data_IF_135811632215
#
_entry.id   IF_135811632215
#
_cell.length_a   1.000
_cell.length_b   1.000
_cell.length_c   1.000
_cell.angle_alpha   90.00
_cell.angle_beta   90.00
_cell.angle_gamma   90.00
#
_symmetry.space_group_name_H-M   'P 1'
#
loop_
_entity.id
_entity.type
_entity.pdbx_description
1 polymer ?
#
# COMPACT_ATOMS: atom_id res chain seq x y z
N UNK A 1 8.67 8.80 -12.29
CA UNK A 1 9.46 8.19 -10.79
C UNK A 1 10.75 8.23 -10.17
N UNK A 2 11.54 8.29 -10.96
CA UNK A 2 13.05 9.01 -10.83
C UNK A 2 13.36 10.70 -9.71
N UNK A 3 12.61 10.87 -9.43
CA UNK A 3 12.85 12.36 -8.69
C UNK A 3 12.93 12.01 -7.18
N UNK A 4 11.91 11.49 -6.87
CA UNK A 4 12.22 11.32 -4.74
C UNK A 4 12.46 10.12 -4.58
N UNK A 5 12.83 8.75 -5.21
CA UNK A 5 13.78 7.70 -4.69
C UNK A 5 14.95 8.34 -3.93
N UNK A 6 15.79 8.94 -4.74
CA UNK A 6 16.99 9.59 -3.90
C UNK A 6 17.04 10.72 -2.82
N UNK A 7 15.66 11.16 -2.32
CA UNK A 7 15.42 11.67 -1.21
C UNK A 7 14.88 11.04 -0.18
N UNK A 8 14.49 10.11 -0.58
CA UNK A 8 13.54 8.86 0.85
C UNK A 8 14.74 7.63 0.79
N UNK A 9 16.08 7.59 0.29
CA UNK A 9 17.14 6.67 0.01
C UNK A 9 18.25 6.60 1.31
N UNK A 10 18.48 5.59 2.21
CA UNK A 10 18.95 5.31 2.50
C UNK A 10 18.61 6.80 4.32
N UNK A 11 17.43 6.95 4.36
CA UNK A 11 17.09 7.55 5.32
C UNK A 11 17.22 6.65 6.60
N UNK A 12 17.62 6.89 7.75
CA UNK A 12 17.58 6.46 8.63
C UNK A 12 16.32 6.82 9.61
N UNK A 13 15.89 5.95 10.53
CA UNK A 13 14.59 6.40 10.81
C UNK A 13 14.98 6.10 12.40
N UNK A 14 15.23 6.87 13.58
CA UNK A 14 15.85 6.63 14.97
C UNK A 14 14.66 6.48 16.36
N UNK A 15 15.02 5.55 17.05
CA UNK A 15 13.93 5.91 17.99
C UNK A 15 13.06 6.78 18.79
N UNK A 16 12.04 6.70 18.38
CA UNK A 16 11.58 8.20 18.88
C UNK A 16 11.20 9.18 17.51
N UNK A 17 11.60 9.01 16.42
CA UNK A 17 11.48 9.74 15.15
C UNK A 17 10.30 8.97 14.47
N UNK A 18 9.58 10.20 13.78
CA UNK A 18 8.51 10.07 12.88
C UNK A 18 9.43 10.15 11.69
N UNK A 19 8.97 9.47 10.58
CA UNK A 19 9.09 9.65 8.85
C UNK A 19 7.96 10.42 8.86
N UNK A 20 7.51 11.26 8.15
CA UNK A 20 6.65 11.98 7.05
C UNK A 20 7.39 12.01 5.58
N UNK A 21 6.69 11.49 4.60
CA UNK A 21 6.43 11.37 3.64
C UNK A 21 6.59 13.21 2.68
N UNK A 22 5.65 13.63 2.69
CA UNK A 22 5.64 15.20 2.46
C UNK A 22 7.29 16.18 3.33
N UNK A 23 7.22 15.67 4.44
CA UNK A 23 8.54 16.82 5.34
C UNK A 23 10.18 16.15 4.37
N UNK A 24 9.89 15.05 3.92
CA UNK A 24 11.50 14.62 2.87
C UNK A 24 11.30 15.14 1.66
N UNK A 25 9.80 15.12 0.49
CA UNK A 25 10.05 14.92 -0.34
C UNK A 25 9.83 16.71 -0.62
N UNK A 26 8.87 17.27 -0.17
CA UNK A 26 8.86 18.41 -0.23
C UNK A 26 7.50 18.65 -1.53
N UNK A 27 7.17 19.74 -1.50
CA UNK A 27 6.59 20.79 -2.61
C UNK A 27 6.71 20.32 -3.90
N UNK A 28 5.89 19.65 -4.52
CA UNK A 28 5.95 19.56 -6.19
C UNK A 28 6.04 20.83 -6.84
N UNK A 29 7.11 20.87 -7.40
CA UNK A 29 7.53 22.20 -8.65
C UNK A 29 8.31 21.44 -10.19
N UNK A 30 8.34 21.88 -11.34
CA UNK A 30 9.28 21.97 -12.20
C UNK A 30 10.68 21.98 -12.03
N UNK A 31 10.81 23.13 -11.29
CA UNK A 31 11.75 23.84 -10.51
C UNK A 31 12.65 22.97 -9.57
N UNK A 32 12.14 22.33 -9.45
CA UNK A 32 13.12 21.21 -8.22
C UNK A 32 12.94 19.47 -8.92
N UNK A 33 12.53 19.27 -10.35
CA UNK A 33 13.03 18.05 -11.05
C UNK A 33 12.19 17.48 -11.00
N UNK A 34 10.63 17.33 -10.46
CA UNK A 34 9.64 16.79 -10.50
C UNK A 34 9.17 16.19 -12.00
N UNK A 35 8.76 14.96 -12.66
CA UNK A 35 9.04 14.73 -13.89
C UNK A 35 7.25 14.61 -13.79
N UNK A 36 6.52 15.26 -15.37
CA UNK A 36 5.10 14.22 -15.36
C UNK A 36 4.79 13.01 -15.13
N UNK A 37 3.68 13.14 -14.92
CA UNK A 37 3.11 11.74 -15.12
C UNK A 37 1.32 11.65 -14.38
N UNK A 38 1.06 10.28 -14.90
CA UNK A 38 -0.34 10.07 -14.95
C UNK A 38 -0.62 10.03 -13.21
N UNK A 39 -1.43 10.75 -13.37
CA UNK A 39 -2.66 10.72 -11.52
C UNK A 39 -3.47 10.53 -12.16
N UNK A 40 -4.38 9.46 -10.96
CA UNK A 40 -5.63 9.33 -10.75
C UNK A 40 -6.42 10.35 -9.88
N UNK A 41 -7.23 11.10 -9.99
CA UNK A 41 -7.59 12.14 -8.79
C UNK A 41 -9.11 11.79 -9.41
N UNK A 42 -10.22 11.72 -8.31
CA UNK A 42 -11.54 11.46 -8.57
C UNK A 42 -12.04 10.96 -9.80
N UNK A 43 -11.95 9.88 -9.93
CA UNK A 43 -12.25 8.86 -11.19
C UNK A 43 -12.01 9.71 -12.34
N UNK A 44 -10.94 10.69 -12.83
CA UNK A 44 -10.62 11.01 -13.58
C UNK A 44 -8.88 10.64 -14.32
N UNK A 45 -8.59 10.28 -15.03
CA UNK A 45 -7.26 10.28 -15.40
C UNK A 45 -6.48 12.04 -16.30
N UNK A 46 -5.76 12.59 -15.01
CA UNK A 46 -5.18 13.55 -15.08
C UNK A 46 -2.86 13.17 -14.98
N UNK A 47 -2.76 14.33 -15.54
CA UNK A 47 -1.36 14.64 -16.37
C UNK A 47 -1.12 15.45 -14.98
N UNK A 48 -0.54 15.05 -14.10
CA UNK A 48 -0.11 15.96 -13.04
C UNK A 48 1.42 15.39 -12.74
N UNK A 49 2.31 16.43 -12.30
CA UNK A 49 3.68 16.11 -11.59
C UNK A 49 3.82 15.57 -10.52
N UNK A 50 4.41 14.57 -10.67
CA UNK A 50 4.42 13.77 -9.77
C UNK A 50 4.19 12.01 -9.91
N UNK A 51 3.86 11.60 -11.17
CA UNK A 51 3.55 10.10 -11.53
C UNK A 51 4.21 8.87 -11.05
N UNK A 52 3.83 8.06 -10.09
CA UNK A 52 4.68 7.04 -9.41
C UNK A 52 4.78 7.18 -7.92
N UNK A 53 4.30 8.71 -7.44
CA UNK A 53 4.04 8.87 -5.68
C UNK A 53 3.32 7.84 -5.14
N UNK A 54 2.38 7.85 -5.71
CA UNK A 54 1.48 6.80 -4.56
C UNK A 54 2.06 4.97 -4.70
N UNK A 55 2.28 4.90 -6.35
CA UNK A 55 3.42 3.58 -6.02
C UNK A 55 4.55 3.81 -4.92
N UNK A 56 5.41 4.59 -4.87
CA UNK A 56 6.26 5.04 -4.10
C UNK A 56 5.64 4.62 -2.44
N UNK A 57 4.65 5.53 -1.81
CA UNK A 57 4.12 5.53 -0.51
C UNK A 57 3.29 3.83 -0.89
N UNK A 58 2.72 3.44 -1.62
CA UNK A 58 2.27 1.77 -1.27
C UNK A 58 3.51 1.16 -1.19
N UNK A 59 5.02 1.20 -1.59
CA UNK A 59 5.67 0.19 -1.58
C UNK A 59 6.18 0.58 -0.30
N UNK A 60 6.49 2.04 0.35
CA UNK A 60 6.77 2.32 1.51
C UNK A 60 5.90 1.66 2.69
N UNK A 61 4.24 1.47 2.57
CA UNK A 61 3.09 1.28 3.56
C UNK A 61 3.55 -0.61 3.75
N UNK A 62 4.24 -1.06 2.00
CA UNK A 62 3.85 -2.86 1.88
C UNK A 62 5.29 -3.02 3.43
N UNK A 63 6.39 -2.15 2.97
CA UNK A 63 7.57 -2.29 3.66
C UNK A 63 7.56 -2.06 5.30
N UNK A 64 6.58 -1.21 5.94
CA UNK A 64 6.54 -0.98 6.89
C UNK A 64 5.86 -1.69 7.86
N UNK A 65 4.71 -2.63 6.99
CA UNK A 65 3.94 -3.57 7.53
C UNK A 65 4.30 -4.55 8.04
N UNK A 66 5.61 -4.99 7.59
CA UNK A 66 6.99 -5.95 7.72
C UNK A 66 7.19 -5.99 8.71
N UNK A 67 7.22 -4.12 9.44
CA UNK A 67 7.97 -4.26 10.87
C UNK A 67 7.55 -4.11 11.78
N UNK A 68 8.03 -3.69 13.03
CA UNK A 68 7.14 -3.12 14.22
C UNK A 68 7.04 -1.67 14.54
N UNK A 69 7.31 -0.98 13.44
CA UNK A 69 6.52 0.62 12.90
C UNK A 69 5.77 0.55 13.03
N UNK A 70 5.03 1.60 13.61
CA UNK A 70 3.65 2.06 14.18
C UNK A 70 3.47 2.64 12.66
N UNK A 71 2.36 2.78 11.83
CA UNK A 71 1.84 3.53 10.75
C UNK A 71 1.06 4.78 11.35
N UNK A 72 1.27 5.54 11.53
CA UNK A 72 0.46 6.75 12.32
C UNK A 72 -0.66 7.59 11.53
N UNK A 73 0.05 7.78 10.11
CA UNK A 73 -1.24 8.32 9.14
C UNK A 73 -1.23 7.81 7.79
N UNK A 74 -2.09 7.38 7.45
CA UNK A 74 -2.79 6.48 6.21
C UNK A 74 -3.74 6.98 5.87
N UNK A 75 -4.19 7.28 4.29
CA UNK A 75 -5.38 7.18 3.71
C UNK A 75 -5.20 6.34 2.97
N UNK A 76 -6.59 5.36 2.53
CA UNK A 76 -6.75 4.74 1.54
C UNK A 76 -7.98 5.47 0.05
N UNK A 77 -8.04 5.05 -1.26
CA UNK A 77 -8.62 5.07 -2.06
C UNK A 77 -9.33 4.03 -2.75
N UNK A 78 -9.35 2.72 -2.16
CA UNK A 78 -9.69 1.62 -2.04
C UNK A 78 -11.36 1.58 -2.30
N UNK A 79 -11.93 2.43 -2.50
CA UNK A 79 -13.57 2.37 -2.47
C UNK A 79 -13.62 1.69 -4.18
N UNK A 80 -12.78 2.19 -4.85
CA UNK A 80 -13.46 1.43 -6.41
C UNK A 80 -12.07 0.65 -6.42
N UNK A 81 -12.76 -0.98 -7.08
CA UNK A 81 -11.68 -1.54 -7.70
C UNK A 81 -11.75 -1.44 -9.28
N UNK A 82 -10.96 -0.81 -9.91
CA UNK A 82 -10.90 0.05 -11.42
C UNK A 82 -10.16 -1.17 -12.27
N UNK A 83 -9.41 -2.36 -11.92
CA UNK A 83 -9.08 -2.99 -12.29
C UNK A 83 -8.88 -4.77 -12.37
N UNK A 84 -9.14 -5.99 -12.99
CA UNK A 84 -9.14 -7.08 -12.41
C UNK A 84 -7.65 -7.53 -11.69
N UNK A 85 -7.69 -8.33 -11.36
CA UNK A 85 -6.39 -8.81 -10.71
C UNK A 85 -5.64 -9.57 -12.45
N UNK A 86 -4.70 -8.79 -12.48
CA UNK A 86 -3.85 -8.82 -13.41
C UNK A 86 -2.48 -8.41 -12.77
N UNK A 87 -1.90 -10.01 -12.14
CA UNK A 87 -0.42 -9.93 -11.82
C UNK A 87 -0.03 -8.71 -10.29
N UNK A 88 -1.16 -9.00 -9.82
CA UNK A 88 -0.83 -8.04 -8.21
C UNK A 88 0.45 -8.86 -7.68
N UNK A 89 1.35 -8.31 -7.17
CA UNK A 89 2.15 -8.54 -6.35
C UNK A 89 2.14 -8.17 -4.74
N UNK A 90 1.23 -7.07 -4.77
CA UNK A 90 1.04 -6.97 -3.00
C UNK A 90 -0.78 -7.00 -3.01
N UNK A 91 -1.22 -7.54 -2.10
CA UNK A 91 -2.41 -7.38 -1.83
C UNK A 91 -3.60 -6.54 -2.69
N UNK A 92 -4.99 -6.67 -2.63
CA UNK A 92 -5.88 -5.53 -2.77
C UNK A 92 -6.10 -4.53 -1.64
N UNK A 93 -6.54 -3.77 -1.76
CA UNK A 93 -6.64 -2.82 -0.90
C UNK A 93 -5.93 -2.26 0.32
N UNK A 94 -4.43 -2.52 0.15
CA UNK A 94 -3.75 -1.49 0.86
C UNK A 94 -2.78 -0.44 -0.09
N UNK A 95 -3.64 -0.01 -1.02
CA UNK A 95 -3.32 1.09 -1.90
C UNK A 95 -3.28 2.54 -1.11
N UNK A 96 -2.40 3.30 -0.98
CA UNK A 96 -2.06 4.92 0.02
C UNK A 96 -2.51 5.90 -1.48
N UNK A 97 -3.49 6.74 -0.52
CA UNK A 97 -3.58 7.87 -1.09
C UNK A 97 -2.89 9.05 -0.47
N UNK A 98 -2.51 9.83 -1.33
CA UNK A 98 -1.22 10.99 -0.72
C UNK A 98 -1.51 12.52 -1.58
N UNK A 99 -1.55 13.27 -0.84
CA UNK A 99 -1.88 14.86 -1.49
C UNK A 99 -0.91 15.60 -0.71
N UNK A 100 0.03 16.39 -1.70
CA UNK A 100 0.65 17.55 -0.63
C UNK A 100 0.21 18.14 -0.21
N UNK A 101 0.44 18.60 1.25
CA UNK A 101 -0.24 19.28 2.26
C UNK A 101 -1.77 18.98 2.91
N UNK A 102 -1.94 18.23 2.68
CA UNK A 102 -3.76 17.76 2.85
C UNK A 102 -3.64 16.18 3.41
N UNK A 103 -3.11 15.26 2.57
CA UNK A 103 -2.64 13.92 3.02
C UNK A 103 -1.44 13.30 3.33
N UNK A 104 -0.55 12.75 4.36
CA UNK A 104 0.84 12.36 4.13
C UNK A 104 0.27 10.89 4.71
N UNK A 105 1.44 10.41 4.22
CA UNK A 105 2.02 9.13 4.65
C UNK A 105 3.10 9.24 5.93
N UNK A 106 2.69 9.07 6.84
CA UNK A 106 3.29 9.15 8.29
C UNK A 106 3.82 7.53 8.77
N UNK A 107 4.64 6.96 9.79
CA UNK A 107 4.89 6.07 11.01
C UNK A 107 6.10 6.84 11.62
N UNK A 108 5.93 6.20 12.98
CA UNK A 108 6.66 6.29 13.67
C UNK A 108 7.21 5.09 14.14
N UNK A 109 8.60 5.16 14.47
CA UNK A 109 9.57 4.46 15.11
C UNK A 109 9.38 4.39 16.96
N UNK A 110 8.44 3.10 17.25
CA UNK A 110 8.56 3.38 18.89
C UNK A 110 9.34 2.32 19.51
N UNK A 111 9.98 1.64 18.38
CA UNK A 111 11.61 0.69 19.22
C UNK A 111 12.55 1.60 19.76
N UNK A 112 13.50 0.71 20.50
CA UNK A 112 14.57 1.03 20.70
C UNK A 112 15.94 0.95 19.46
N UNK A 113 15.57 0.25 18.55
CA UNK A 113 16.26 0.24 17.05
C UNK A 113 16.39 1.40 16.32
N UNK A 114 17.36 1.60 15.16
CA UNK A 114 17.50 2.27 14.24
C UNK A 114 16.77 1.12 13.32
N UNK A 115 15.99 2.29 11.66
CA UNK A 115 16.11 1.36 10.95
C UNK A 115 16.29 2.30 9.65
N UNK A 116 16.54 1.49 9.01
CA UNK A 116 17.25 2.29 7.19
C UNK A 116 16.48 1.73 6.37
N UNK A 117 16.19 2.95 6.05
CA UNK A 117 14.76 2.81 4.35
C UNK A 117 15.68 2.38 3.32
N UNK A 118 16.05 2.12 2.38
CA UNK A 118 16.39 2.08 0.89
C UNK A 118 15.54 1.78 -0.01
N UNK A 119 15.13 2.60 -1.02
CA UNK A 119 14.52 2.35 -1.92
C UNK A 119 15.44 2.88 -3.45
N UNK A 120 15.18 1.85 -4.26
CA UNK A 120 15.48 2.96 -6.13
C UNK A 120 14.52 2.25 -6.66
N UNK A 121 14.85 2.70 -8.22
CA UNK A 121 14.00 2.55 -9.03
C UNK A 121 15.28 1.49 -10.51
N UNK A 122 14.79 0.73 -10.61
CA UNK A 122 15.69 -0.22 -11.90
C UNK A 122 15.09 -0.15 -13.30
N UNK A 123 15.51 -0.35 -14.48
CA UNK A 123 14.94 -0.07 -15.78
C UNK A 123 13.43 -0.56 -15.82
N UNK A 124 12.84 -1.74 -14.58
CA UNK A 124 10.98 -2.15 -15.13
C UNK A 124 10.48 -1.70 -13.70
N UNK A 125 11.37 -1.85 -12.46
CA UNK A 125 10.85 -1.76 -10.91
C UNK A 125 11.24 -0.70 -9.81
N UNK A 126 9.90 -0.72 -9.36
CA UNK A 126 10.63 0.16 -8.08
C UNK A 126 10.70 -1.09 -7.06
N UNK A 127 11.47 -0.58 -6.45
CA UNK A 127 12.26 -1.69 -5.84
C UNK A 127 12.63 -0.94 -4.23
N UNK A 128 12.16 -1.89 -3.06
CA UNK A 128 12.51 -1.10 -1.45
C UNK A 128 12.73 -1.72 -0.47
N UNK A 129 13.71 -2.21 0.37
CA UNK A 129 14.26 -2.71 1.55
C UNK A 129 13.92 -1.84 2.55
N UNK A 130 13.83 -2.34 3.70
CA UNK A 130 14.27 -1.65 5.32
C UNK A 130 14.61 -2.95 6.18
N UNK A 131 16.46 -1.96 6.92
CA UNK A 131 17.09 -2.32 7.43
C UNK A 131 16.80 -1.89 9.09
N UNK A 132 17.20 -3.09 10.01
CA UNK A 132 17.09 -2.83 11.09
C UNK A 132 18.21 -3.06 12.17
N UNK A 133 19.45 -2.06 12.93
CA UNK A 133 20.16 -2.40 13.36
C UNK A 133 20.12 -3.26 13.87
N UNK A 134 19.49 -4.11 14.84
CA UNK A 134 19.72 -5.45 15.28
C UNK A 134 18.73 -6.45 15.03
N UNK A 135 19.09 -7.90 15.20
CA UNK A 135 18.14 -8.97 14.89
C UNK A 135 16.85 -8.37 15.74
N UNK A 136 15.44 -8.90 14.63
CA UNK A 136 14.17 -9.00 15.35
C UNK A 136 14.16 -10.06 15.53
N UNK A 137 13.41 -10.26 17.04
CA UNK A 137 13.10 -12.15 17.46
C UNK A 137 11.75 -12.03 16.97
N UNK A 138 11.37 -11.53 16.36
CA UNK A 138 10.12 -11.56 15.52
C UNK A 138 10.04 -11.30 14.10
N UNK A 139 9.14 -12.27 13.34
CA UNK A 139 8.86 -11.91 11.91
C UNK A 139 7.17 -11.75 11.59
N UNK A 140 7.18 -10.42 10.90
CA UNK A 140 5.51 -10.13 10.02
C UNK A 140 5.50 -9.89 8.97
N UNK A 141 4.30 -11.37 8.93
CA UNK A 141 3.47 -11.33 7.77
C UNK A 141 2.62 -10.86 7.06
N UNK A 142 2.30 -10.22 6.13
CA UNK A 142 0.93 -9.18 5.83
C UNK A 142 -0.04 -10.53 5.10
N UNK A 143 -1.38 -10.98 5.07
CA UNK A 143 -2.07 -11.80 4.46
C UNK A 143 -3.60 -10.95 4.22
N UNK A 144 -3.99 -11.39 3.14
CA UNK A 144 -5.22 -10.99 2.73
C UNK A 144 -5.93 -12.60 3.09
N UNK A 145 -7.37 -12.14 3.42
CA UNK A 145 -8.48 -13.32 3.54
C UNK A 145 -9.74 -12.95 3.40
N UNK A 146 -10.18 -13.61 3.41
CA UNK A 146 -12.08 -13.57 3.08
C UNK A 146 -12.57 -12.92 1.74
N UNK A 147 -11.42 -13.22 1.18
CA UNK A 147 -12.36 -12.36 -0.50
C UNK A 147 -13.18 -13.15 -1.43
N UNK A 148 -13.95 -12.19 -1.35
CA UNK A 148 -15.33 -12.35 -2.17
C UNK A 148 -15.59 -11.25 -2.62
N UNK A 149 -16.14 -11.64 -3.75
CA UNK A 149 -17.35 -10.93 -4.43
C UNK A 149 -18.64 -11.10 -4.17
N UNK A 150 -19.54 -9.79 -3.62
CA UNK A 150 -20.98 -10.06 -3.72
C UNK A 150 -21.50 -8.99 -4.34
N UNK A 151 -22.71 -9.49 -4.64
CA UNK A 151 -23.42 -8.80 -5.19
C UNK A 151 -24.85 -7.74 -4.49
N UNK A 152 -24.95 -6.37 -4.39
CA UNK A 152 -25.40 -5.80 -3.08
C UNK A 152 -26.14 -4.83 -4.33
N UNK A 153 -27.14 -4.83 -4.29
CA UNK A 153 -28.29 -3.68 -4.88
C UNK A 153 -27.99 -3.67 -7.02
N UNK A 154 -27.70 -4.63 -6.96
CA UNK A 154 -27.04 -4.92 -8.42
C UNK A 154 -25.74 -4.01 -9.27
N UNK A 155 -25.01 -3.83 -7.91
CA UNK A 155 -23.50 -3.27 -7.85
C UNK A 155 -23.24 -4.71 -7.39
N UNK A 156 -21.50 -4.92 -8.47
CA UNK A 156 -20.71 -6.34 -7.40
C UNK A 156 -19.73 -4.93 -6.28
N UNK A 157 -19.15 -5.90 -5.55
CA UNK A 157 -18.41 -5.03 -4.60
C UNK A 157 -17.32 -6.44 -4.33
N UNK A 158 -16.15 -5.84 -4.17
CA UNK A 158 -14.73 -6.94 -3.65
C UNK A 158 -14.75 -6.39 -2.33
N UNK A 159 -14.60 -7.53 -1.78
CA UNK A 159 -14.67 -7.54 0.13
C UNK A 159 -13.38 -8.40 0.22
N UNK A 160 -12.55 -7.51 1.30
CA UNK A 160 -11.47 -8.51 1.76
C UNK A 160 -11.21 -7.89 2.99
N UNK A 161 -10.67 -8.90 3.90
CA UNK A 161 -9.59 -8.50 5.12
C UNK A 161 -8.06 -8.58 5.15
N UNK A 162 -7.12 -7.67 5.57
CA UNK A 162 -6.10 -7.63 5.30
C UNK A 162 -5.92 -7.72 7.07
N UNK A 163 -4.77 -8.50 6.96
CA UNK A 163 -4.34 -9.25 8.46
C UNK A 163 -2.63 -9.31 8.75
N UNK A 164 -2.13 -8.07 9.47
CA UNK A 164 -0.52 -8.32 9.94
C UNK A 164 -0.63 -9.49 11.32
N UNK A 165 0.17 -10.77 11.20
CA UNK A 165 0.65 -11.69 11.53
C UNK A 165 2.20 -11.89 12.30
N UNK A 166 2.33 -11.68 13.91
CA UNK A 166 3.26 -11.71 14.25
C UNK A 166 3.79 -12.79 14.66
N UNK A 167 5.28 -13.25 14.21
CA UNK A 167 5.21 -14.69 14.56
C UNK A 167 6.71 -14.72 15.19
N UNK A 168 7.09 -15.37 16.40
CA UNK A 168 8.24 -15.49 17.12
C UNK A 168 9.14 -16.70 15.94
N UNK A 169 10.33 -15.56 15.24
CA UNK A 169 11.48 -16.03 14.69
C UNK A 169 12.08 -17.12 15.05
N UNK A 170 12.17 -17.85 16.11
CA UNK A 170 12.93 -19.04 16.26
C UNK A 170 11.77 -19.95 16.83
N UNK A 171 10.86 -20.33 17.05
CA UNK A 171 9.81 -21.22 17.31
C UNK A 171 8.98 -21.40 16.41
N UNK A 172 8.40 -19.99 15.36
CA UNK A 172 7.59 -20.22 14.38
C UNK A 172 6.12 -20.00 15.04
N UNK A 173 6.11 -19.65 16.62
CA UNK A 173 4.72 -19.65 16.76
C UNK A 173 4.34 -18.12 16.25
N UNK A 174 2.61 -18.31 16.66
CA UNK A 174 1.74 -17.18 16.20
C UNK A 174 1.85 -16.78 17.69
N UNK A 175 2.09 -15.02 17.67
CA UNK A 175 1.97 -13.72 19.21
C UNK A 175 1.09 -13.05 18.80
N UNK A 176 0.82 -12.46 17.83
CA UNK A 176 -0.26 -11.59 17.83
C UNK A 176 -0.51 -11.83 16.32
N UNK A 177 -2.36 -11.69 15.79
CA UNK A 177 -3.03 -11.42 14.90
C UNK A 177 -3.61 -10.07 15.08
N UNK A 178 -3.57 -9.08 14.08
CA UNK A 178 -3.94 -7.57 14.01
C UNK A 178 -4.95 -7.70 12.52
N UNK A 179 -6.25 -7.50 12.55
CA UNK A 179 -6.88 -6.69 11.69
C UNK A 179 -6.49 -5.42 11.35
N UNK A 180 -5.48 -5.37 9.92
CA UNK A 180 -5.57 -3.78 9.53
C UNK A 180 -6.43 -3.26 9.00
N UNK A 181 -6.96 -3.87 8.16
CA UNK A 181 -7.86 -3.45 7.17
C UNK A 181 -9.09 -4.13 6.94
N UNK A 182 -10.27 -3.61 6.43
CA UNK A 182 -11.62 -4.42 5.62
C UNK A 182 -11.96 -3.35 4.46
N UNK A 183 -11.96 -4.17 2.97
CA UNK A 183 -12.09 -3.83 2.52
C UNK A 183 -13.49 -3.73 1.76
N UNK A 184 -13.93 -2.88 1.06
CA UNK A 184 -15.14 -3.04 0.29
C UNK A 184 -15.34 -1.86 -0.83
N UNK A 185 -14.91 -2.23 -2.10
CA UNK A 185 -14.67 -1.83 -2.87
C UNK A 185 -15.71 -1.98 -4.45
N UNK A 186 -16.32 -1.21 -5.23
CA UNK A 186 -16.82 -1.08 -6.09
C UNK A 186 -16.12 -1.57 -6.98
N UNK A 187 -17.01 -2.55 -7.88
CA UNK A 187 -16.31 -3.26 -9.22
C UNK A 187 -16.49 -2.70 -10.47
N UNK A 188 -15.38 -2.21 -11.20
CA UNK A 188 -15.73 -0.79 -12.00
C UNK A 188 -15.39 -1.68 -13.49
N UNK A 189 -14.99 -2.91 -13.91
CA UNK A 189 -14.91 -3.35 -14.81
C UNK A 189 -15.77 -4.50 -15.06
N UNK A 190 -15.71 -5.06 -16.05
CA UNK A 190 -16.68 -5.53 -16.82
C UNK A 190 -16.55 -7.15 -15.80
N UNK A 191 -17.74 -7.70 -15.21
CA UNK A 191 -18.10 -8.22 -14.71
C UNK A 191 -17.90 -9.87 -15.28
N UNK A 192 -17.85 -9.76 -16.28
CA UNK A 192 -16.96 -11.21 -17.03
C UNK A 192 -15.87 -11.71 -16.60
N UNK A 193 -15.10 -10.43 -16.24
CA UNK A 193 -13.54 -10.63 -15.72
C UNK A 193 -13.47 -10.80 -13.86
N UNK A 194 -14.02 -11.06 -13.22
CA UNK A 194 -14.15 -11.59 -12.00
C UNK A 194 -13.75 -13.43 -12.17
N UNK A 195 -12.31 -13.41 -11.11
CA UNK A 195 -12.05 -14.54 -11.45
C UNK A 195 -12.67 -15.70 -10.64
N UNK A 196 -13.49 -15.36 -9.82
CA UNK A 196 -14.46 -16.03 -9.32
C UNK A 196 -15.62 -15.89 -9.15
N UNK A 197 -17.03 -16.90 -8.64
CA UNK A 197 -18.03 -16.75 -8.12
C UNK A 197 -18.71 -15.57 -7.53
N UNK A 198 -19.70 -15.10 -8.25
CA UNK A 198 -19.73 -13.61 -7.09
C UNK A 198 -21.07 -13.97 -6.33
N UNK A 199 -20.88 -13.50 -4.70
CA UNK A 199 -21.94 -14.41 -3.92
C UNK A 199 -23.20 -13.57 -4.27
N UNK A 200 -24.28 -14.12 -4.68
CA UNK A 200 -25.70 -13.32 -4.96
C UNK A 200 -26.09 -12.98 -6.34
N UNK A 201 -24.82 -13.42 -6.90
CA UNK A 201 -25.41 -13.56 -8.26
C UNK A 201 -25.81 -14.89 -8.78
N UNK A 202 -27.12 -14.85 -9.41
CA UNK A 202 -27.93 -16.28 -9.23
C UNK A 202 -27.47 -16.59 -10.87
N UNK A 203 -27.04 -18.04 -11.42
CA UNK A 203 -26.78 -18.55 -12.58
C UNK A 203 -28.59 -18.88 -13.44
N UNK A 204 -28.63 -17.40 -13.72
CA UNK A 204 -29.51 -17.66 -14.87
C UNK A 204 -29.40 -16.69 -16.01
N UNK A 205 -28.22 -16.56 -16.51
CA UNK A 205 -27.65 -16.70 -17.71
C UNK A 205 -26.64 -16.95 -18.69
N UNK A 206 -26.78 -18.18 -18.08
CA UNK A 206 -25.77 -19.48 -19.24
C UNK A 206 -27.30 -20.52 -19.72
N UNK A 207 -28.22 -19.79 -20.48
CA UNK A 207 -28.38 -20.75 -21.58
C UNK A 207 -28.78 -19.81 -22.85
#
# INVERSE_FOLDING_TARGET
MASAAPKITNILIRPQETFSFWSLVGPQSSRRGYLEGVTISNDRISQDYGGGMCQFTNLLHWIVLHTPLTVTEYHSHDRFDLFPDYKRQVPFGIGTSIYYNYLDYCFKNETENTYQLCVWCDDTYLNGEIYCSNPLPMKYHVRCENEVFVMEDGVVYRKNEIYRIMNDKTTGIQLKRELLKRNHARVMYDYDLIPVPVDGMTNEVVS
#
